data_IF_176213116065
#
_entry.id   IF_176213116065
#
_cell.length_a   1.000
_cell.length_b   1.000
_cell.length_c   1.000
_cell.angle_alpha   90.00
_cell.angle_beta   90.00
_cell.angle_gamma   90.00
#
_symmetry.space_group_name_H-M   'P 1'
#
loop_
_entity.id
_entity.type
_entity.pdbx_description
1 polymer ?
#
# COMPACT_ATOMS: atom_id res chain seq x y z
N UNK A 1 -27.56 -10.68 0.46
CA UNK A 1 -26.63 -10.62 1.39
C UNK A 1 -27.11 -10.20 2.85
N UNK A 2 -26.68 -10.97 4.10
CA UNK A 2 -26.76 -10.17 4.81
C UNK A 2 -26.48 -9.31 5.94
N UNK A 3 -26.90 -8.58 6.42
CA UNK A 3 -26.49 -7.62 7.88
C UNK A 3 -26.41 -8.21 8.65
N UNK A 4 -25.84 -8.04 9.88
CA UNK A 4 -25.66 -8.83 11.69
C UNK A 4 -25.38 -7.78 12.27
N UNK A 5 -26.02 -7.51 13.10
CA UNK A 5 -25.99 -6.67 14.38
C UNK A 5 -25.43 -7.38 15.22
N UNK A 6 -24.57 -7.09 15.70
CA UNK A 6 -23.23 -8.02 17.03
C UNK A 6 -23.05 -6.99 18.07
N UNK A 7 -23.26 -7.34 18.89
CA UNK A 7 -22.30 -7.02 20.32
C UNK A 7 -21.14 -7.07 20.40
N UNK A 8 -20.08 -6.76 19.82
CA UNK A 8 -18.26 -7.54 20.05
C UNK A 8 -17.26 -6.12 20.10
N UNK A 9 -16.78 -6.13 20.99
CA UNK A 9 -16.07 -5.83 21.93
C UNK A 9 -14.23 -6.04 21.01
N UNK A 10 -14.28 -7.50 20.79
CA UNK A 10 -13.06 -7.84 20.17
C UNK A 10 -13.12 -8.61 19.28
N UNK A 11 -12.11 -9.16 18.47
CA UNK A 11 -11.96 -9.89 16.97
C UNK A 11 -12.36 -11.55 17.59
N UNK A 12 -11.77 -11.81 19.03
CA UNK A 12 -11.91 -12.93 19.39
C UNK A 12 -13.74 -12.99 19.67
N UNK A 13 -14.34 -12.17 20.59
CA UNK A 13 -15.74 -12.23 20.73
C UNK A 13 -16.69 -12.29 19.38
N UNK A 14 -15.79 -11.43 18.39
CA UNK A 14 -16.79 -11.68 16.50
C UNK A 14 -16.56 -13.34 16.41
N UNK A 15 -15.35 -14.16 16.75
CA UNK A 15 -15.00 -15.17 16.33
C UNK A 15 -15.65 -15.79 16.70
N UNK A 16 -16.19 -15.86 18.16
CA UNK A 16 -17.08 -16.66 18.88
C UNK A 16 -18.69 -16.85 18.35
N UNK A 17 -18.56 -15.47 18.17
CA UNK A 17 -19.94 -15.24 17.66
C UNK A 17 -20.37 -16.14 16.07
N UNK A 18 -19.62 -15.61 15.10
CA UNK A 18 -19.39 -16.23 14.06
C UNK A 18 -19.41 -17.75 14.23
N UNK A 19 -18.81 -18.45 15.12
CA UNK A 19 -18.66 -20.23 15.11
C UNK A 19 -20.34 -20.41 15.93
N UNK A 20 -20.64 -19.57 17.05
CA UNK A 20 -21.93 -19.59 17.70
C UNK A 20 -23.23 -19.73 16.22
N UNK A 21 -23.56 -18.68 15.68
CA UNK A 21 -24.21 -18.41 14.14
C UNK A 21 -23.67 -19.15 13.14
N UNK A 22 -23.30 -19.87 12.72
CA UNK A 22 -22.52 -20.57 11.64
C UNK A 22 -22.35 -22.22 12.05
N UNK A 23 -22.21 -22.69 12.95
CA UNK A 23 -21.92 -23.73 13.70
C UNK A 23 -20.73 -23.91 12.83
N UNK A 24 -19.63 -23.09 12.17
CA UNK A 24 -18.50 -23.71 12.15
C UNK A 24 -17.03 -23.47 12.67
N UNK A 25 -16.66 -24.41 12.30
CA UNK A 25 -15.09 -24.09 13.55
C UNK A 25 -14.18 -23.07 12.93
N UNK A 26 -13.75 -22.10 13.63
CA UNK A 26 -12.60 -20.92 13.53
C UNK A 26 -11.52 -21.84 13.75
N UNK A 27 -10.99 -21.19 12.56
CA UNK A 27 -9.28 -22.28 12.21
C UNK A 27 -8.24 -20.84 12.18
N UNK A 28 -8.64 -19.69 11.80
CA UNK A 28 -7.74 -18.48 11.52
C UNK A 28 -8.63 -17.43 11.33
N UNK A 29 -8.25 -16.11 12.28
CA UNK A 29 -8.69 -15.25 12.16
C UNK A 29 -7.84 -13.91 11.93
N UNK A 30 -8.04 -12.88 10.72
CA UNK A 30 -6.89 -11.75 10.88
C UNK A 30 -8.11 -10.86 10.70
N UNK A 31 -6.88 -9.30 11.05
CA UNK A 31 -7.84 -8.18 11.14
C UNK A 31 -6.89 -7.42 10.32
N UNK A 32 -7.52 -6.36 9.41
CA UNK A 32 -7.33 -5.61 8.43
C UNK A 32 -7.95 -4.45 8.69
N UNK A 33 -7.78 -3.37 9.83
CA UNK A 33 -8.29 -2.23 9.75
C UNK A 33 -10.21 -3.00 10.40
N UNK A 34 -11.29 -2.29 9.67
CA UNK A 34 -12.41 -2.67 9.74
C UNK A 34 -12.82 -4.28 9.11
N UNK A 35 -12.23 -4.74 8.09
CA UNK A 35 -11.96 -6.17 8.06
C UNK A 35 -11.41 -7.19 8.44
N UNK A 36 -12.29 -7.96 8.87
CA UNK A 36 -11.71 -9.71 9.60
C UNK A 36 -11.56 -10.44 8.65
N UNK A 37 -10.53 -11.17 8.81
CA UNK A 37 -10.58 -12.43 7.79
C UNK A 37 -10.66 -14.07 8.52
N UNK A 38 -11.70 -14.86 8.51
CA UNK A 38 -11.68 -15.65 8.84
C UNK A 38 -11.52 -17.00 7.96
N UNK A 39 -11.02 -18.20 8.54
CA UNK A 39 -10.83 -19.76 7.70
C UNK A 39 -11.61 -20.42 8.35
N UNK A 40 -12.74 -20.89 7.89
CA UNK A 40 -13.65 -21.44 8.60
C UNK A 40 -13.53 -22.89 8.09
N UNK A 41 -13.81 -23.90 9.00
CA UNK A 41 -13.71 -25.33 8.71
C UNK A 41 -15.25 -25.96 9.12
N UNK A 42 -15.65 -26.58 8.06
CA UNK A 42 -17.47 -26.92 7.99
C UNK A 42 -17.49 -28.31 7.46
N UNK A 43 -18.32 -29.62 8.05
CA UNK A 43 -18.00 -30.82 7.19
C UNK A 43 -16.84 -31.41 6.13
N UNK A 44 -15.59 -30.55 7.22
CA UNK A 44 -14.09 -30.83 6.35
C UNK A 44 -13.74 -30.32 5.21
N UNK A 45 -14.62 -29.07 5.02
CA UNK A 45 -13.82 -28.06 3.83
C UNK A 45 -13.82 -26.82 4.79
N UNK A 46 -12.60 -26.40 4.47
CA UNK A 46 -12.27 -25.00 4.60
C UNK A 46 -12.58 -23.90 3.78
N UNK A 47 -13.23 -22.63 4.12
CA UNK A 47 -13.38 -21.80 3.47
C UNK A 47 -13.27 -20.39 3.70
N UNK A 48 -12.97 -19.51 3.27
CA UNK A 48 -12.33 -18.25 3.44
C UNK A 48 -13.91 -17.16 3.71
N UNK A 49 -14.32 -17.02 4.83
CA UNK A 49 -15.53 -15.67 5.21
C UNK A 49 -14.58 -14.44 5.44
N UNK A 50 -15.09 -13.21 5.03
CA UNK A 50 -14.37 -11.77 4.94
C UNK A 50 -16.01 -11.34 5.45
N UNK A 51 -15.34 -10.53 6.70
CA UNK A 51 -16.13 -9.89 7.53
C UNK A 51 -16.02 -8.25 7.48
N UNK A 52 -16.85 -7.22 6.48
CA UNK A 52 -16.29 -5.56 6.91
C UNK A 52 -17.39 -5.50 8.14
N UNK A 53 -16.56 -4.84 8.95
CA UNK A 53 -17.06 -4.48 10.41
C UNK A 53 -17.46 -2.90 10.60
N UNK A 54 -18.56 -1.72 10.45
CA UNK A 54 -18.86 -0.80 10.43
C UNK A 54 -19.28 -0.57 11.96
N UNK A 55 -18.49 0.08 12.61
CA UNK A 55 -18.82 1.21 14.05
C UNK A 55 -20.43 1.56 13.93
N UNK A 56 -20.96 1.27 15.09
CA UNK A 56 -22.60 2.21 14.68
C UNK A 56 -22.26 3.17 15.64
N UNK A 57 -22.63 4.53 15.26
CA UNK A 57 -22.76 5.55 15.75
C UNK A 57 -23.43 5.74 17.40
N UNK A 58 -24.00 5.62 17.20
CA UNK A 58 -24.63 4.71 18.74
C UNK A 58 -25.12 3.34 19.00
N UNK A 59 -24.63 2.31 19.85
CA UNK A 59 -25.52 1.66 20.00
C UNK A 59 -27.14 1.48 20.35
N UNK A 60 -27.26 0.45 19.67
CA UNK A 60 -28.61 0.03 19.51
C UNK A 60 -29.19 -0.45 21.15
N UNK A 61 -30.31 -0.04 21.49
CA UNK A 61 -31.04 -0.13 22.47
C UNK A 61 -30.93 -1.33 23.43
N UNK A 62 -30.98 -2.49 22.22
CA UNK A 62 -30.20 -4.00 22.69
C UNK A 62 -28.49 -4.55 23.19
N UNK A 63 -27.86 -3.18 22.93
CA UNK A 63 -26.14 -3.56 23.08
C UNK A 63 -25.54 -3.29 22.06
N UNK A 64 -25.83 -3.56 20.93
CA UNK A 64 -25.76 -4.33 19.43
C UNK A 64 -24.63 -3.06 19.33
N UNK A 65 -23.84 -3.04 18.97
CA UNK A 65 -22.67 -1.82 18.65
C UNK A 65 -21.67 -1.97 17.02
N UNK A 66 -21.85 -3.07 16.36
CA UNK A 66 -21.73 -3.33 14.94
C UNK A 66 -22.01 -3.65 14.19
N UNK A 67 -22.63 -3.19 12.79
CA UNK A 67 -23.43 -3.04 11.82
C UNK A 67 -22.01 -4.44 10.81
N UNK A 68 -21.91 -5.84 10.72
CA UNK A 68 -21.22 -6.55 10.12
C UNK A 68 -22.20 -6.73 8.72
N UNK A 69 -20.89 -6.50 8.03
CA UNK A 69 -21.20 -7.62 6.31
C UNK A 69 -20.45 -8.79 6.06
N UNK A 70 -21.06 -9.70 5.89
CA UNK A 70 -20.68 -11.13 6.06
C UNK A 70 -20.31 -11.42 4.08
N UNK A 71 -19.33 -11.73 3.65
CA UNK A 71 -19.03 -12.21 2.38
C UNK A 71 -18.26 -13.40 2.09
N UNK A 72 -18.52 -14.42 1.56
CA UNK A 72 -17.91 -15.68 1.25
C UNK A 72 -17.07 -15.54 0.25
N UNK A 73 -16.16 -16.45 0.06
CA UNK A 73 -15.00 -16.14 -0.91
C UNK A 73 -15.29 -16.61 -2.49
N UNK A 74 -16.54 -17.25 -2.75
CA UNK A 74 -17.03 -17.69 -3.54
C UNK A 74 -17.61 -16.04 -4.14
N UNK A 75 -18.20 -15.33 -3.22
CA UNK A 75 -18.81 -13.99 -4.18
C UNK A 75 -17.79 -13.03 -4.29
N UNK A 76 -16.46 -13.61 -4.01
CA UNK A 76 -15.40 -12.80 -4.58
C UNK A 76 -15.10 -11.21 -3.89
N UNK A 77 -15.32 -11.11 -2.81
CA UNK A 77 -15.38 -9.91 -1.85
C UNK A 77 -13.88 -8.77 -2.05
N UNK A 78 -14.66 -7.71 -2.19
CA UNK A 78 -13.14 -6.59 -2.61
C UNK A 78 -12.16 -6.65 -1.69
N UNK A 79 -12.22 -7.07 -0.49
CA UNK A 79 -11.29 -6.85 0.54
C UNK A 79 -10.37 -8.05 0.46
N UNK A 80 -8.88 -7.83 0.13
CA UNK A 80 -8.22 -9.38 -0.44
C UNK A 80 -7.13 -9.26 -0.12
N UNK A 81 -6.76 -8.74 1.50
CA UNK A 81 -5.32 -8.56 2.06
C UNK A 81 -5.02 -9.91 3.17
N UNK A 82 -5.65 -10.66 3.05
CA UNK A 82 -5.74 -11.91 4.12
C UNK A 82 -3.96 -12.34 3.60
N UNK A 83 -3.73 -13.35 4.89
CA UNK A 83 -2.17 -13.89 4.59
C UNK A 83 -1.86 -15.10 4.28
N UNK A 84 -1.04 -14.87 4.02
CA UNK A 84 -0.33 -16.80 3.30
C UNK A 84 -1.23 -17.88 3.89
N UNK A 85 -0.58 -17.73 5.46
CA UNK A 85 -0.82 -18.12 6.68
C UNK A 85 -2.14 -18.52 7.02
N UNK A 86 -2.97 -17.74 6.38
CA UNK A 86 -4.69 -17.72 6.12
C UNK A 86 -5.15 -18.32 5.17
N UNK A 87 -4.18 -18.34 3.95
CA UNK A 87 -4.81 -18.69 2.54
C UNK A 87 -4.58 -20.10 2.58
N UNK A 88 -3.58 -20.53 3.04
CA UNK A 88 -2.56 -21.70 3.12
C UNK A 88 -3.92 -23.09 3.85
N UNK A 89 -4.92 -22.67 4.84
CA UNK A 89 -5.36 -23.40 5.64
C UNK A 89 -6.77 -23.91 4.34
N UNK A 90 -7.03 -22.81 4.00
CA UNK A 90 -8.58 -22.78 3.10
C UNK A 90 -8.22 -24.55 1.87
N UNK A 91 -9.32 -24.80 1.83
CA UNK A 91 -9.65 -25.86 1.17
C UNK A 91 -9.04 -25.97 -0.68
N UNK A 92 -7.98 -26.60 -1.19
CA UNK A 92 -8.27 -25.98 -2.80
C UNK A 92 -9.23 -26.07 -3.31
N UNK A 93 -9.58 -24.83 -3.94
CA UNK A 93 -10.52 -24.42 -4.44
C UNK A 93 -10.89 -25.60 -6.22
N UNK A 94 -11.66 -26.58 -6.06
CA UNK A 94 -11.58 -27.87 -7.21
C UNK A 94 -11.01 -26.57 -8.73
N UNK A 95 -10.67 -27.79 -9.79
CA UNK A 95 -9.95 -27.35 -10.73
C UNK A 95 -11.19 -26.85 -12.19
N UNK A 96 -12.37 -26.55 -11.38
CA UNK A 96 -13.66 -26.46 -12.18
C UNK A 96 -14.38 -24.98 -12.39
N UNK A 97 -13.92 -24.16 -11.63
CA UNK A 97 -14.51 -22.76 -11.36
C UNK A 97 -13.68 -21.61 -10.61
N UNK A 98 -12.45 -21.72 -10.70
CA UNK A 98 -12.21 -20.74 -10.53
C UNK A 98 -11.48 -19.92 -11.97
N UNK A 99 -12.61 -18.66 -11.95
CA UNK A 99 -12.32 -17.48 -12.96
C UNK A 99 -10.70 -17.10 -12.27
N UNK A 100 -10.09 -16.45 -13.68
CA UNK A 100 -8.41 -15.90 -13.13
C UNK A 100 -9.36 -14.25 -12.78
N UNK A 101 -8.44 -13.70 -11.74
CA UNK A 101 -9.36 -12.54 -10.90
C UNK A 101 -10.03 -12.82 -9.79
N UNK A 102 -9.84 -14.14 -9.09
CA UNK A 102 -10.88 -14.76 -7.71
C UNK A 102 -9.82 -14.27 -6.95
N UNK A 103 -10.66 -14.31 -5.72
CA UNK A 103 -10.36 -13.54 -4.27
C UNK A 103 -9.08 -13.69 -3.70
N UNK A 104 -8.70 -15.63 -4.19
CA UNK A 104 -7.14 -16.42 -3.05
C UNK A 104 -6.17 -15.31 -4.09
N UNK A 105 -6.19 -15.01 -5.66
CA UNK A 105 -5.29 -14.49 -6.28
C UNK A 105 -4.50 -13.07 -6.36
N UNK A 106 -6.26 -12.08 -5.75
CA UNK A 106 -5.83 -10.85 -5.29
C UNK A 106 -5.42 -10.96 -3.83
N UNK A 107 -5.60 -11.57 -2.86
CA UNK A 107 -4.56 -11.97 -1.49
C UNK A 107 -3.22 -12.16 -2.25
N UNK A 108 -3.02 -13.09 -2.96
CA UNK A 108 -1.34 -13.85 -3.54
C UNK A 108 -0.71 -12.06 -4.21
N UNK A 109 -1.16 -11.48 -4.93
CA UNK A 109 -0.83 -10.22 -5.12
C UNK A 109 -0.44 -9.07 -3.88
N UNK A 110 -1.43 -9.19 -3.38
CA UNK A 110 -1.25 -8.56 -2.11
C UNK A 110 0.23 -8.74 -1.28
N UNK A 111 -0.25 -10.27 -0.60
CA UNK A 111 1.37 -10.31 0.10
C UNK A 111 2.52 -9.98 -1.02
N UNK A 112 2.94 -10.52 -2.33
CA UNK A 112 3.67 -10.37 -2.61
C UNK A 112 3.99 -8.72 -3.08
N UNK A 113 3.05 -7.57 -3.20
CA UNK A 113 3.50 -6.22 -2.78
C UNK A 113 3.98 -6.16 -1.35
N UNK A 114 3.11 -6.45 -0.60
CA UNK A 114 4.09 -6.38 0.77
C UNK A 114 5.24 -6.78 0.93
N UNK A 115 5.85 -7.72 0.21
CA UNK A 115 7.33 -8.09 0.36
C UNK A 115 7.80 -7.89 -0.56
N UNK A 116 7.68 -7.07 -1.22
CA UNK A 116 8.65 -6.13 -2.30
C UNK A 116 8.44 -4.95 -1.51
N UNK A 117 7.70 -4.25 -0.85
CA UNK A 117 7.56 -3.07 -0.44
C UNK A 117 8.17 -3.28 1.23
N UNK A 118 8.17 -4.15 1.78
CA UNK A 118 9.16 -4.43 2.97
C UNK A 118 10.58 -4.52 3.18
N UNK A 119 10.94 -4.91 1.38
CA UNK A 119 12.25 -4.59 0.57
C UNK A 119 12.87 -3.60 0.55
N UNK A 120 11.88 -2.44 0.60
CA UNK A 120 11.58 -1.07 -0.58
C UNK A 120 11.95 -1.09 -2.01
N UNK A 121 11.32 -2.23 -2.76
CA UNK A 121 11.54 -2.15 -4.20
C UNK A 121 10.69 -1.47 -4.99
N UNK A 122 9.27 -1.52 -4.40
CA UNK A 122 8.43 -0.58 -4.31
C UNK A 122 7.22 0.05 -3.17
N UNK A 123 6.69 0.99 -3.54
CA UNK A 123 5.93 1.63 -2.75
C UNK A 123 4.56 0.32 -2.68
N UNK A 124 4.35 0.24 -0.92
CA UNK A 124 3.49 -0.32 -1.04
C UNK A 124 1.62 0.06 -1.55
N UNK A 125 1.57 1.44 -1.85
CA UNK A 125 0.55 2.36 -2.49
C UNK A 125 -0.89 1.56 -1.44
N UNK A 126 -0.92 0.65 -0.44
CA UNK A 126 -2.33 1.15 0.41
C UNK A 126 -1.41 1.08 1.26
N UNK A 127 -3.06 1.92 2.57
CA UNK A 127 -2.19 1.91 4.11
C UNK A 127 -3.74 1.77 4.75
N UNK A 128 -3.28 1.36 5.79
CA UNK A 128 -4.57 1.34 6.42
C UNK A 128 -5.16 2.36 6.83
N UNK A 129 -6.86 2.24 6.87
CA UNK A 129 -7.82 2.77 6.61
C UNK A 129 -7.40 4.77 5.78
N UNK A 130 -6.45 4.64 4.91
CA UNK A 130 -6.43 5.51 3.51
C UNK A 130 -6.91 5.04 2.90
N UNK A 131 -8.16 5.28 1.95
CA UNK A 131 -8.96 5.43 0.95
C UNK A 131 -9.07 6.49 0.12
N UNK A 132 -7.93 6.51 -1.15
CA UNK A 132 -7.60 7.93 -1.91
C UNK A 132 -6.88 9.09 -1.43
N UNK A 133 -6.46 9.44 -0.28
CA UNK A 133 -5.72 10.18 0.76
C UNK A 133 -5.37 9.94 2.09
N UNK A 134 -4.04 10.07 2.40
CA UNK A 134 -3.66 9.25 3.93
C UNK A 134 -3.51 10.27 4.00
N UNK A 135 -3.75 11.64 4.11
CA UNK A 135 -3.56 13.19 5.24
C UNK A 135 -3.95 13.09 6.18
N UNK A 136 -5.38 12.65 6.21
CA UNK A 136 -6.01 12.67 7.67
C UNK A 136 -6.51 11.47 8.73
N UNK A 137 -5.06 10.66 8.29
CA UNK A 137 -5.05 9.18 9.50
C UNK A 137 -3.34 8.98 9.69
N UNK A 138 -3.33 9.47 11.02
CA UNK A 138 -1.83 8.77 12.01
C UNK A 138 -1.05 7.76 11.44
N UNK A 139 -2.29 6.75 11.56
CA UNK A 139 -2.06 5.27 11.48
C UNK A 139 -1.23 5.28 9.90
N UNK A 140 -2.00 5.57 9.01
CA UNK A 140 -2.04 5.92 7.77
C UNK A 140 -0.79 6.60 7.23
N UNK A 141 -0.66 7.36 8.02
CA UNK A 141 0.66 8.22 7.87
C UNK A 141 1.88 7.67 8.27
N UNK A 142 2.10 7.25 9.39
CA UNK A 142 3.09 6.49 9.86
C UNK A 142 3.24 4.98 8.98
N UNK A 143 2.34 4.46 8.64
CA UNK A 143 2.46 2.98 7.82
C UNK A 143 3.72 3.85 6.33
N UNK A 144 2.40 4.82 6.09
CA UNK A 144 3.36 5.71 4.72
C UNK A 144 4.34 6.47 4.69
N UNK A 145 4.94 6.85 5.76
CA UNK A 145 5.96 7.52 6.41
C UNK A 145 7.54 6.42 6.30
N UNK A 146 6.93 5.23 6.21
CA UNK A 146 8.11 3.74 6.83
C UNK A 146 8.29 3.48 5.71
N UNK A 147 7.22 3.12 4.84
CA UNK A 147 7.29 2.77 3.48
C UNK A 147 7.98 3.66 2.97
N UNK A 148 7.63 4.83 2.32
CA UNK A 148 8.43 5.65 1.92
C UNK A 148 9.80 5.85 2.04
N UNK A 149 10.02 6.47 3.05
CA UNK A 149 11.62 6.19 3.79
C UNK A 149 12.50 4.49 3.03
N UNK A 150 11.52 3.72 3.09
CA UNK A 150 12.46 2.14 2.71
C UNK A 150 12.73 2.08 1.53
N UNK A 151 11.50 2.68 0.80
CA UNK A 151 11.59 2.78 -0.81
C UNK A 151 12.69 3.61 -1.03
N UNK A 152 12.68 4.99 -0.78
CA UNK A 152 13.60 6.35 -1.17
C UNK A 152 15.12 6.16 -0.64
N UNK A 153 15.46 4.94 0.43
CA UNK A 153 16.64 4.50 0.74
C UNK A 153 17.35 3.56 -0.44
N UNK A 154 16.24 2.51 -0.45
CA UNK A 154 16.62 1.63 -1.92
C UNK A 154 17.42 2.19 -3.18
N UNK A 155 16.36 3.37 -3.38
CA UNK A 155 16.73 4.21 -4.48
C UNK A 155 18.21 4.89 -4.49
N UNK A 156 18.40 6.03 -3.40
CA UNK A 156 19.64 6.09 -2.86
C UNK A 156 20.79 5.18 -2.77
N UNK A 157 20.52 3.88 -2.67
CA UNK A 157 21.40 2.70 -2.33
C UNK A 157 21.90 2.58 -3.57
N UNK A 158 21.07 2.45 -4.62
CA UNK A 158 20.96 1.61 -6.36
C UNK A 158 21.79 3.22 -7.02
N UNK A 159 21.23 4.15 -6.80
CA UNK A 159 22.24 5.95 -7.04
C UNK A 159 23.48 5.48 -6.97
N UNK A 160 23.92 5.22 -5.20
CA UNK A 160 25.50 5.39 -5.07
C UNK A 160 25.72 6.99 -4.78
N UNK A 161 24.75 7.73 -4.57
CA UNK A 161 24.69 9.42 -4.64
C UNK A 161 24.70 9.64 -3.47
N UNK A 162 25.62 10.71 -3.08
CA UNK A 162 25.26 11.17 -1.61
C UNK A 162 24.09 12.15 -1.23
N UNK A 163 23.58 12.08 -0.39
CA UNK A 163 22.46 12.70 0.36
C UNK A 163 21.51 12.04 1.23
N UNK A 164 20.40 12.61 1.71
CA UNK A 164 19.55 12.22 2.74
C UNK A 164 18.21 12.19 2.18
N UNK A 165 17.47 11.02 3.02
CA UNK A 165 16.03 10.99 2.79
C UNK A 165 15.42 12.28 4.61
N UNK A 166 14.49 12.80 4.14
CA UNK A 166 14.00 13.78 4.59
C UNK A 166 13.00 13.54 4.81
N UNK A 167 12.24 14.08 6.27
CA UNK A 167 10.67 13.69 5.97
C UNK A 167 10.08 15.02 6.68
N UNK A 168 9.19 15.44 5.88
CA UNK A 168 8.15 16.89 6.59
C UNK A 168 7.49 16.74 7.72
N UNK A 169 7.49 16.31 9.11
CA UNK A 169 6.79 16.09 9.91
C UNK A 169 5.09 16.88 10.27
N UNK A 170 5.46 18.60 9.53
CA UNK A 170 4.92 19.98 10.02
C UNK A 170 3.86 19.97 8.63
N UNK A 171 3.72 19.15 7.60
CA UNK A 171 2.74 19.55 6.62
C UNK A 171 1.03 19.05 7.03
N UNK A 172 0.77 19.34 8.18
CA UNK A 172 -0.67 19.38 8.38
C UNK A 172 -2.02 19.84 7.96
N UNK A 173 -1.75 20.49 7.12
CA UNK A 173 -2.79 21.20 5.92
C UNK A 173 -2.74 19.91 4.21
N UNK A 174 -1.90 19.26 4.24
CA UNK A 174 -2.17 19.01 3.03
C UNK A 174 -0.88 17.55 2.94
N UNK A 175 0.57 17.16 3.46
CA UNK A 175 1.11 16.26 3.05
C UNK A 175 2.42 15.65 4.10
N UNK A 176 2.07 14.28 4.14
CA UNK A 176 3.57 13.38 4.81
C UNK A 176 4.09 13.22 2.90
N UNK A 177 4.86 14.44 2.94
CA UNK A 177 6.03 13.94 2.24
C UNK A 177 7.45 13.37 2.54
N UNK A 178 7.91 12.35 1.53
CA UNK A 178 9.35 12.03 2.01
C UNK A 178 9.73 12.39 0.91
N UNK A 179 11.16 13.17 1.08
CA UNK A 179 12.00 13.10 0.18
C UNK A 179 13.32 12.67 0.45
N UNK A 180 14.04 12.71 -0.71
CA UNK A 180 15.02 12.04 -1.06
C UNK A 180 16.21 13.50 -2.33
N UNK A 181 16.82 13.75 -1.71
CA UNK A 181 17.76 15.12 -2.21
C UNK A 181 19.11 14.46 -2.31
N UNK A 182 19.88 13.69 -3.87
CA UNK A 182 21.10 13.35 -3.86
C UNK A 182 21.79 14.46 -4.82
N UNK A 183 22.90 14.53 -4.61
CA UNK A 183 24.21 15.10 -5.59
C UNK A 183 25.07 13.77 -6.06
N UNK A 184 25.33 13.61 -7.69
CA UNK A 184 26.24 12.71 -8.02
C UNK A 184 27.98 13.00 -7.62
N UNK A 185 28.46 12.36 -7.42
CA UNK A 185 29.83 12.15 -6.62
C UNK A 185 30.81 13.46 -8.05
N UNK A 186 30.59 13.65 -9.49
CA UNK A 186 30.40 14.00 -9.93
C UNK A 186 30.81 15.93 -10.14
N UNK A 187 29.63 16.56 -9.14
CA UNK A 187 29.30 17.57 -8.75
C UNK A 187 28.67 18.28 -9.91
N UNK A 188 27.70 17.45 -10.68
CA UNK A 188 27.39 18.05 -11.89
C UNK A 188 25.43 17.99 -11.17
N UNK A 189 24.26 18.28 -11.42
CA UNK A 189 23.30 18.78 -11.16
C UNK A 189 22.72 17.43 -10.41
N UNK A 190 21.57 17.72 -9.54
CA UNK A 190 21.18 16.50 -8.53
C UNK A 190 19.97 16.12 -8.86
N UNK A 191 19.63 15.36 -8.02
CA UNK A 191 18.25 14.92 -8.02
C UNK A 191 17.71 14.85 -6.87
N UNK A 192 16.12 15.80 -7.08
CA UNK A 192 15.02 15.68 -5.87
C UNK A 192 13.71 14.54 -6.55
N UNK A 193 13.62 13.85 -4.77
CA UNK A 193 12.37 12.54 -5.44
C UNK A 193 11.65 12.65 -4.22
N UNK A 194 10.14 12.65 -4.70
CA UNK A 194 9.38 13.30 -3.97
C UNK A 194 8.30 11.61 -3.69
N UNK A 195 8.00 11.62 -2.81
CA UNK A 195 7.06 10.40 -2.48
C UNK A 195 5.61 11.44 -1.91
N UNK A 196 4.66 11.57 -2.45
CA UNK A 196 3.44 12.26 -1.72
C UNK A 196 2.25 11.41 -1.50
N UNK A 197 1.36 12.24 -0.44
CA UNK A 197 0.51 11.47 0.45
C UNK A 197 -0.81 11.85 -0.12
N UNK A 198 -0.78 13.15 -1.01
CA UNK A 198 -1.57 14.18 -0.90
C UNK A 198 -3.06 14.12 -1.90
N UNK A 199 -3.19 12.15 -2.61
CA UNK A 199 -4.23 12.18 -3.50
C UNK A 199 -4.33 12.84 -4.44
N UNK A 200 -3.63 14.25 -5.15
CA UNK A 200 -3.76 15.08 -5.88
C UNK A 200 -3.06 14.64 -7.43
N UNK A 201 -3.49 15.31 -8.60
CA UNK A 201 -3.63 14.68 -10.22
C UNK A 201 -2.11 13.95 -10.12
N UNK A 202 -1.78 12.97 -10.30
CA UNK A 202 -0.70 12.56 -11.41
C UNK A 202 -1.07 12.00 -12.55
N UNK A 203 -0.51 12.25 -13.92
CA UNK A 203 -0.09 11.52 -14.77
C UNK A 203 -0.16 10.26 -14.94
N UNK A 204 0.94 9.81 -14.09
CA UNK A 204 0.40 8.18 -13.83
C UNK A 204 -0.40 7.06 -13.40
N UNK A 205 -1.21 8.25 -12.61
CA UNK A 205 -2.09 7.41 -11.85
C UNK A 205 -1.56 6.99 -10.31
N UNK A 206 -2.70 7.58 -9.69
CA UNK A 206 -2.62 7.73 -7.85
C UNK A 206 -2.52 6.41 -7.39
N UNK A 207 -1.63 5.86 -6.49
CA UNK A 207 -1.94 4.39 -5.63
C UNK A 207 -3.67 4.70 -4.93
N UNK A 208 -4.19 3.32 -4.53
CA UNK A 208 -5.24 3.57 -3.66
C UNK A 208 -5.47 4.47 -2.85
N UNK A 209 -3.99 4.56 -1.95
CA UNK A 209 -4.34 5.64 -1.01
C UNK A 209 -4.03 6.99 -1.21
N UNK A 210 -4.19 7.49 -2.62
CA UNK A 210 -3.54 8.59 -3.10
C UNK A 210 -1.93 8.94 -3.32
N UNK A 211 -1.29 7.68 -2.73
CA UNK A 211 0.41 8.52 -3.26
C UNK A 211 0.27 8.34 -4.82
N UNK A 212 1.39 9.31 -4.67
CA UNK A 212 2.50 10.00 -6.16
C UNK A 212 4.27 9.33 -5.88
N UNK A 213 4.74 9.12 -7.18
CA UNK A 213 5.94 9.31 -7.01
C UNK A 213 6.22 10.66 -8.16
N UNK A 214 6.94 12.06 -7.45
CA UNK A 214 7.60 12.67 -8.90
C UNK A 214 8.80 12.97 -8.41
N UNK A 215 10.06 13.00 -9.35
CA UNK A 215 11.04 13.14 -9.45
C UNK A 215 11.58 14.41 -10.22
N UNK A 216 12.78 14.95 -9.91
CA UNK A 216 12.98 16.33 -10.37
C UNK A 216 14.67 16.29 -10.61
N UNK A 217 15.45 16.47 -11.64
CA UNK A 217 16.94 16.53 -11.37
C UNK A 217 17.08 18.19 -11.15
N UNK A 218 17.89 18.55 -10.35
CA UNK A 218 18.39 19.82 -9.40
C UNK A 218 19.83 20.54 -10.66
N UNK A 219 19.52 21.58 -11.13
CA UNK A 219 20.58 22.82 -11.60
C UNK A 219 21.72 22.11 -10.95
N UNK A 220 22.89 22.30 -11.35
CA UNK A 220 24.32 22.81 -10.88
C UNK A 220 24.31 24.06 -11.06
N UNK A 221 25.19 24.87 -10.41
CA UNK A 221 25.72 26.12 -10.76
C UNK A 221 25.74 26.77 -12.06
N UNK A 222 25.24 27.79 -12.73
CA UNK A 222 25.44 28.52 -13.73
C UNK A 222 24.24 27.87 -14.31
N UNK A 223 23.72 26.93 -14.40
CA UNK A 223 22.45 26.34 -14.94
C UNK A 223 21.34 26.36 -14.99
N UNK A 224 20.62 26.73 -16.39
CA UNK A 224 19.30 27.30 -16.49
C UNK A 224 18.39 26.49 -16.00
N UNK A 225 18.11 26.50 -14.43
CA UNK A 225 16.86 26.05 -13.94
C UNK A 225 15.34 25.97 -14.86
N UNK A 226 15.30 26.43 -15.89
CA UNK A 226 13.99 26.70 -16.89
C UNK A 226 14.33 25.37 -18.05
N UNK A 227 15.62 24.72 -18.07
CA UNK A 227 15.95 23.87 -18.81
C UNK A 227 14.93 22.74 -18.79
N UNK A 228 14.25 22.16 -20.08
CA UNK A 228 13.38 21.29 -20.21
C UNK A 228 13.58 19.86 -19.51
N UNK A 229 15.19 19.79 -19.24
CA UNK A 229 15.73 18.73 -18.81
C UNK A 229 15.31 18.93 -16.96
N UNK A 230 15.31 20.09 -16.53
CA UNK A 230 14.77 20.20 -15.04
C UNK A 230 13.28 20.23 -14.49
N UNK A 231 12.36 19.93 -15.62
CA UNK A 231 10.90 19.51 -15.58
C UNK A 231 10.47 18.39 -14.59
N UNK A 232 9.77 18.64 -13.70
CA UNK A 232 9.30 17.48 -13.14
C UNK A 232 8.55 16.54 -13.65
N UNK A 233 9.00 15.33 -13.48
CA UNK A 233 9.10 13.52 -13.86
C UNK A 233 7.71 13.05 -12.97
N UNK A 234 6.87 12.55 -13.53
CA UNK A 234 6.06 11.62 -12.51
C UNK A 234 6.19 10.42 -13.19
N UNK A 235 6.08 9.46 -11.99
CA UNK A 235 6.61 7.63 -11.71
C UNK A 235 5.30 7.00 -11.44
N UNK A 236 5.10 5.90 -11.63
CA UNK A 236 3.86 4.84 -11.34
C UNK A 236 4.19 4.66 -9.62
N UNK A 237 3.80 4.18 -8.79
CA UNK A 237 3.98 3.69 -7.60
C UNK A 237 4.64 2.52 -7.48
N UNK A 238 3.51 2.01 -8.27
CA UNK A 238 4.55 0.54 -8.70
C UNK A 238 5.81 0.50 -9.50
N UNK A 239 6.48 1.60 -9.71
CA UNK A 239 7.75 1.78 -10.49
C UNK A 239 8.67 1.11 -9.75
N UNK A 240 9.69 0.18 -9.89
CA UNK A 240 10.55 -0.44 -9.11
C UNK A 240 11.72 0.42 -8.87
N UNK A 241 12.33 0.88 -7.49
CA UNK A 241 13.75 1.36 -7.27
C UNK A 241 14.67 1.04 -8.07
N UNK A 242 14.83 0.03 -8.74
CA UNK A 242 15.66 0.08 -10.18
C UNK A 242 15.21 0.73 -11.27
N UNK A 243 13.90 0.38 -11.64
CA UNK A 243 13.67 1.30 -12.57
C UNK A 243 13.79 2.94 -12.61
N UNK A 244 13.26 3.22 -11.22
CA UNK A 244 13.46 4.59 -11.16
C UNK A 244 15.20 5.49 -11.04
N UNK A 245 15.88 4.36 -10.64
CA UNK A 245 17.30 4.67 -10.76
C UNK A 245 17.96 4.73 -12.08
N UNK A 246 17.70 4.08 -12.87
CA UNK A 246 18.11 3.90 -14.24
C UNK A 246 17.36 4.70 -15.18
N UNK A 247 16.23 5.34 -14.85
CA UNK A 247 15.22 6.41 -15.31
C UNK A 247 16.08 7.80 -15.35
N UNK A 248 16.78 7.85 -13.90
CA UNK A 248 17.51 8.90 -13.03
C UNK A 248 18.86 9.09 -14.10
N UNK A 249 19.08 7.71 -13.98
CA UNK A 249 20.73 8.07 -14.34
C UNK A 249 20.76 8.03 -16.33
N UNK A 250 19.64 7.81 -16.38
CA UNK A 250 19.59 7.80 -18.27
C UNK A 250 19.23 9.48 -18.70
N UNK A 251 18.21 9.92 -17.41
CA UNK A 251 18.19 11.64 -18.03
C UNK A 251 19.36 12.43 -17.52
N UNK A 252 20.19 11.58 -16.40
CA UNK A 252 21.38 12.61 -15.92
C UNK A 252 21.95 12.94 -17.07
N UNK A 253 22.41 11.24 -17.84
CA UNK A 253 23.60 11.44 -18.47
C UNK A 253 23.05 12.13 -19.94
N UNK A 254 21.42 12.53 -20.17
CA UNK A 254 20.98 13.16 -21.46
C UNK A 254 20.93 14.65 -21.40
N UNK A 255 20.90 15.27 -19.60
CA UNK A 255 21.41 16.11 -19.24
C UNK A 255 22.85 17.01 -19.21
N UNK A 256 23.67 16.24 -19.10
CA UNK A 256 25.12 15.93 -19.49
C UNK A 256 25.63 15.11 -19.79
N UNK A 257 26.25 15.31 -21.16
CA UNK A 257 26.57 14.02 -22.50
C UNK A 257 27.77 14.42 -21.74
N UNK A 258 29.01 15.59 -21.19
CA UNK A 258 29.89 15.28 -20.72
C UNK A 258 30.64 14.01 -19.79
N UNK A 259 29.58 13.58 -19.15
CA UNK A 259 29.24 12.46 -18.55
C UNK A 259 29.54 11.39 -19.38
N UNK A 260 28.97 10.98 -20.53
CA UNK A 260 29.24 10.07 -21.57
C UNK A 260 30.83 9.23 -22.12
N UNK A 261 31.76 10.28 -21.82
CA UNK A 261 32.96 10.24 -21.91
C UNK A 261 33.98 10.06 -21.20
N UNK A 262 33.58 9.52 -19.85
CA UNK A 262 34.44 9.94 -18.75
C UNK A 262 34.60 8.08 -17.89
#
# INVERSE_FOLDING_TARGET
MAKLLIQAETTTALAQEIRRVTGSEVLKVEEDGHTVYLALRRAGLTTAVVLTCTPLSLPMPDGENLAVKLEGEAENPAAARASRALTDLLTPAGLLFTPEGDWRARCAQWQARVQRAQGGDTLLGEYPDAVGYVGYNEIGKKAFEQDARRFLRQVRKLLGWPGEVTFNPSGIASSGDVYLHLTPPTGTGGVMIDVSAEGGFQPGGCSPSGVGLRWTLTPGEGQDRWAPAYRNRWARWTTTATQLADEIRAAQADAFPELKSA
#
